data_IF_728596654513
#
_entry.id   IF_728596654513
#
_cell.length_a   1.000
_cell.length_b   1.000
_cell.length_c   1.000
_cell.angle_alpha   90.00
_cell.angle_beta   90.00
_cell.angle_gamma   90.00
#
_symmetry.space_group_name_H-M   'P 1'
#
loop_
_entity.id
_entity.type
_entity.pdbx_description
1 polymer ?
#
# COMPACT_ATOMS: atom_id res chain seq x y z
N UNK A 1 16.30 -41.04 10.49
CA UNK A 1 17.59 -40.36 10.57
C UNK A 1 17.51 -39.26 10.39
N UNK A 2 17.44 -38.45 11.52
CA UNK A 2 17.63 -36.65 11.81
C UNK A 2 18.93 -36.50 11.63
N UNK A 3 19.33 -35.54 10.66
CA UNK A 3 20.43 -34.61 10.35
C UNK A 3 20.61 -33.26 11.46
N UNK A 4 20.78 -33.78 12.30
CA UNK A 4 21.46 -32.52 13.23
C UNK A 4 22.50 -31.53 12.30
N UNK A 5 22.66 -30.89 11.52
CA UNK A 5 23.16 -29.92 11.14
C UNK A 5 23.67 -29.05 12.84
N UNK A 6 24.77 -29.20 13.27
CA UNK A 6 25.16 -28.61 14.28
C UNK A 6 26.52 -28.40 13.81
N UNK A 7 26.44 -26.38 13.23
CA UNK A 7 27.39 -25.79 13.33
C UNK A 7 27.74 -25.31 14.40
N UNK A 8 29.44 -25.50 14.84
CA UNK A 8 30.13 -25.38 15.94
C UNK A 8 31.10 -23.93 15.27
N UNK A 9 30.25 -22.59 15.46
CA UNK A 9 31.08 -21.68 15.07
C UNK A 9 32.20 -21.61 16.53
N UNK A 10 34.21 -21.29 16.40
CA UNK A 10 34.10 -20.68 16.97
C UNK A 10 34.31 -19.99 17.94
N UNK A 11 34.54 -19.91 19.10
CA UNK A 11 34.35 -19.01 20.18
C UNK A 11 35.32 -17.21 20.60
N UNK A 12 34.16 -16.63 19.65
CA UNK A 12 34.33 -15.36 20.00
C UNK A 12 33.56 -14.06 19.41
N UNK A 13 32.06 -14.90 18.58
CA UNK A 13 31.29 -14.04 17.90
C UNK A 13 30.20 -14.44 18.89
N UNK A 14 29.52 -13.30 19.64
CA UNK A 14 28.50 -13.85 20.22
C UNK A 14 27.52 -14.37 20.08
N UNK A 15 27.08 -15.30 20.35
CA UNK A 15 25.47 -16.46 19.98
C UNK A 15 24.47 -15.79 19.40
N UNK A 16 24.89 -15.80 18.44
CA UNK A 16 23.57 -15.66 17.59
C UNK A 16 22.48 -16.91 17.30
N UNK A 17 21.58 -16.38 18.02
CA UNK A 17 20.62 -17.96 18.94
C UNK A 17 20.09 -17.90 17.05
N UNK A 18 20.54 -19.00 16.57
CA UNK A 18 19.87 -19.64 15.34
C UNK A 18 19.05 -21.31 16.12
N UNK A 19 18.29 -21.12 15.91
CA UNK A 19 16.35 -21.52 16.30
C UNK A 19 15.98 -22.50 15.06
N UNK A 20 16.31 -23.38 14.74
CA UNK A 20 15.53 -24.28 13.47
C UNK A 20 14.95 -25.23 14.55
N UNK A 21 13.46 -24.83 14.22
CA UNK A 21 12.45 -25.88 14.45
C UNK A 21 12.99 -27.47 12.98
N UNK A 22 12.04 -28.55 13.78
CA UNK A 22 12.37 -29.92 13.26
C UNK A 22 10.91 -29.41 11.72
N UNK A 23 11.55 -29.90 10.74
CA UNK A 23 10.61 -29.51 9.50
C UNK A 23 10.28 -30.78 9.25
N UNK A 24 8.86 -31.10 9.80
CA UNK A 24 8.41 -32.21 9.70
C UNK A 24 6.41 -32.01 9.39
N UNK A 25 6.02 -32.67 8.54
CA UNK A 25 4.40 -32.44 8.32
C UNK A 25 3.71 -32.62 9.37
N UNK A 26 3.10 -31.40 9.57
CA UNK A 26 1.94 -30.88 10.80
C UNK A 26 2.58 -30.68 11.98
N UNK A 27 3.73 -30.43 12.11
CA UNK A 27 4.78 -30.33 13.64
C UNK A 27 4.83 -28.17 12.72
N UNK A 28 5.24 -27.68 13.80
CA UNK A 28 6.21 -26.20 13.80
C UNK A 28 7.17 -26.04 12.85
N UNK A 29 7.54 -25.56 12.00
CA UNK A 29 8.47 -25.13 11.01
C UNK A 29 8.34 -23.81 10.93
N UNK A 30 8.70 -23.69 12.31
CA UNK A 30 9.33 -21.94 12.44
C UNK A 30 10.91 -21.59 12.40
N UNK A 31 11.48 -20.81 11.99
CA UNK A 31 12.58 -20.33 11.47
C UNK A 31 13.15 -18.85 12.08
N UNK A 32 14.09 -18.98 13.09
CA UNK A 32 14.22 -18.08 14.26
C UNK A 32 15.78 -17.51 14.06
N UNK A 33 16.31 -16.32 13.55
CA UNK A 33 17.56 -16.18 13.53
C UNK A 33 17.28 -14.44 14.07
N UNK A 34 18.61 -14.72 15.59
CA UNK A 34 18.46 -13.02 15.76
C UNK A 34 19.00 -12.88 17.16
N UNK A 35 19.72 -11.88 17.77
CA UNK A 35 20.02 -12.12 19.36
C UNK A 35 18.32 -11.15 19.92
N UNK A 36 18.03 -11.74 21.62
CA UNK A 36 17.01 -11.36 22.03
C UNK A 36 15.67 -12.19 21.22
N UNK A 37 15.71 -12.56 20.32
CA UNK A 37 14.58 -13.49 19.68
C UNK A 37 14.33 -14.09 20.81
N UNK A 38 15.23 -14.63 21.37
CA UNK A 38 14.19 -16.04 22.60
C UNK A 38 13.87 -15.16 23.76
N UNK A 39 14.22 -14.02 24.19
CA UNK A 39 13.49 -13.67 25.33
C UNK A 39 12.59 -12.41 25.70
N UNK A 40 11.79 -12.14 23.54
CA UNK A 40 10.14 -11.66 23.77
C UNK A 40 8.98 -12.38 22.83
N UNK A 41 8.22 -13.04 24.12
CA UNK A 41 7.27 -13.64 23.18
C UNK A 41 7.18 -14.53 21.62
N UNK A 42 8.01 -15.77 21.96
CA UNK A 42 7.22 -16.16 20.88
C UNK A 42 6.03 -17.38 21.52
N UNK A 43 5.19 -16.53 21.96
CA UNK A 43 4.01 -17.46 22.74
C UNK A 43 2.48 -17.83 21.70
N UNK A 44 2.56 -18.74 21.28
CA UNK A 44 1.30 -19.47 20.29
C UNK A 44 1.96 -19.07 18.90
N UNK A 45 2.99 -18.86 18.34
CA UNK A 45 3.27 -18.54 16.80
C UNK A 45 4.25 -19.95 16.04
N UNK A 46 3.40 -20.08 15.00
CA UNK A 46 4.01 -21.65 14.05
C UNK A 46 3.75 -21.24 12.96
N UNK A 47 5.11 -21.79 12.48
CA UNK A 47 5.08 -21.87 10.65
C UNK A 47 5.77 -20.10 10.40
N UNK A 48 6.38 -19.79 10.98
CA UNK A 48 6.91 -18.49 11.20
C UNK A 48 8.66 -18.43 11.05
N UNK A 49 8.97 -17.53 9.92
CA UNK A 49 10.45 -17.01 9.53
C UNK A 49 10.60 -15.96 10.32
N UNK A 50 11.44 -15.42 11.28
CA UNK A 50 11.88 -14.08 11.61
C UNK A 50 13.79 -13.97 11.56
N UNK A 51 14.11 -12.98 11.29
CA UNK A 51 15.34 -12.58 11.12
C UNK A 51 15.74 -11.28 11.09
N UNK A 52 16.19 -11.14 12.52
CA UNK A 52 16.63 -9.65 13.40
C UNK A 52 16.79 -9.77 14.40
N UNK A 53 17.81 -9.12 14.90
CA UNK A 53 17.57 -8.60 16.36
C UNK A 53 16.93 -7.43 17.01
N UNK A 54 16.53 -8.02 18.58
CA UNK A 54 15.32 -7.08 18.69
C UNK A 54 13.66 -7.26 18.23
N UNK A 55 13.75 -8.52 17.48
CA UNK A 55 12.35 -8.28 17.01
C UNK A 55 11.20 -9.48 16.86
N UNK A 56 10.14 -9.06 17.37
CA UNK A 56 9.18 -9.84 18.10
C UNK A 56 8.02 -10.37 17.36
N UNK A 57 6.89 -11.57 17.45
CA UNK A 57 6.13 -12.04 17.16
C UNK A 57 5.07 -12.28 18.45
N UNK A 58 3.83 -12.05 18.16
CA UNK A 58 2.80 -12.45 19.14
C UNK A 58 1.47 -12.73 18.70
N UNK A 59 1.06 -13.79 18.86
CA UNK A 59 -0.28 -14.32 18.30
C UNK A 59 -0.59 -13.90 17.18
N UNK A 60 0.90 -14.35 16.08
CA UNK A 60 1.03 -14.31 14.61
C UNK A 60 1.26 -15.21 13.92
N UNK A 61 0.52 -15.95 13.66
CA UNK A 61 1.07 -17.57 12.49
C UNK A 61 1.52 -17.34 11.48
N UNK A 62 1.84 -18.28 10.65
CA UNK A 62 2.22 -18.14 9.04
C UNK A 62 3.11 -16.83 8.59
N UNK A 63 3.54 -15.94 9.53
CA UNK A 63 4.19 -15.33 9.23
C UNK A 63 5.43 -15.19 8.91
N UNK A 64 6.09 -13.99 7.94
CA UNK A 64 7.59 -13.69 7.81
C UNK A 64 8.12 -12.21 8.59
N UNK A 65 8.91 -12.28 9.44
CA UNK A 65 9.54 -11.28 9.62
C UNK A 65 10.77 -11.07 9.27
N UNK A 66 11.48 -9.78 8.62
CA UNK A 66 13.14 -9.44 7.97
C UNK A 66 13.43 -8.19 8.34
N UNK A 67 14.00 -8.11 9.52
CA UNK A 67 14.19 -6.95 10.06
C UNK A 67 14.77 -6.80 11.40
N UNK A 68 15.15 -6.25 11.70
CA UNK A 68 15.66 -5.90 13.26
C UNK A 68 14.47 -4.64 13.86
N UNK A 69 14.39 -4.88 15.29
CA UNK A 69 13.72 -4.05 15.64
C UNK A 69 12.07 -3.81 15.87
N UNK A 70 11.89 -5.09 14.92
CA UNK A 70 10.43 -5.15 14.11
C UNK A 70 9.50 -6.52 14.62
N UNK A 71 8.05 -5.81 14.61
CA UNK A 71 6.80 -6.66 15.38
C UNK A 71 6.13 -6.64 14.46
N UNK A 72 5.10 -7.90 14.45
CA UNK A 72 3.96 -8.41 14.07
C UNK A 72 3.20 -8.93 15.36
N UNK A 73 2.38 -8.28 15.47
CA UNK A 73 1.13 -8.69 16.86
C UNK A 73 -0.17 -8.99 16.41
N UNK A 74 -0.89 -10.04 16.68
CA UNK A 74 -2.04 -10.33 16.21
C UNK A 74 -2.63 -10.15 15.31
N UNK A 75 -1.57 -10.38 13.97
CA UNK A 75 -1.37 -10.41 12.69
C UNK A 75 -1.26 -11.64 11.71
N UNK A 76 -1.67 -12.77 11.97
CA UNK A 76 -1.75 -14.09 11.07
C UNK A 76 -1.42 -13.76 9.67
N UNK A 77 -0.64 -14.71 9.14
CA UNK A 77 -0.56 -14.55 7.64
C UNK A 77 0.16 -13.27 7.01
N UNK A 78 0.47 -12.41 7.63
CA UNK A 78 1.47 -11.56 7.43
C UNK A 78 2.85 -11.18 7.07
N UNK A 79 3.01 -10.14 6.19
CA UNK A 79 4.70 -10.27 5.97
C UNK A 79 5.29 -8.61 6.95
N UNK A 80 6.37 -8.75 7.09
CA UNK A 80 6.87 -7.93 7.56
C UNK A 80 8.71 -7.53 7.12
N UNK A 81 9.09 -6.78 6.35
CA UNK A 81 10.37 -6.54 5.85
C UNK A 81 10.92 -5.23 5.85
N UNK A 82 11.60 -4.91 7.13
CA UNK A 82 12.22 -3.39 7.30
C UNK A 82 12.71 -3.64 8.80
N UNK A 83 13.55 -2.45 8.86
CA UNK A 83 14.17 -1.78 9.99
C UNK A 83 13.17 -1.23 10.86
N UNK A 84 12.48 -1.28 11.92
CA UNK A 84 11.14 -0.81 12.86
C UNK A 84 10.33 -1.14 11.97
N UNK A 85 10.03 -2.10 11.34
CA UNK A 85 8.55 -2.44 10.34
C UNK A 85 7.48 -2.61 11.41
N UNK A 86 6.58 -2.44 11.88
CA UNK A 86 5.25 -2.64 12.68
C UNK A 86 4.10 -3.52 11.79
N UNK A 87 3.77 -4.55 12.10
CA UNK A 87 2.15 -4.95 11.71
C UNK A 87 1.20 -5.14 13.27
N UNK A 88 0.31 -4.80 13.14
CA UNK A 88 -0.43 -4.76 14.37
C UNK A 88 -2.34 -5.05 14.35
N UNK A 89 -2.84 -6.33 14.95
CA UNK A 89 -4.26 -6.33 14.61
C UNK A 89 -4.62 -6.21 13.12
N UNK A 90 -3.87 -6.90 12.47
CA UNK A 90 -3.23 -5.96 10.76
C UNK A 90 -3.66 -7.71 9.95
N UNK A 91 -4.25 -9.01 9.74
CA UNK A 91 -4.24 -9.75 9.60
C UNK A 91 -4.07 -9.53 8.00
N UNK A 92 -3.47 -10.46 7.23
CA UNK A 92 -2.90 -11.19 5.82
C UNK A 92 -1.88 -9.46 5.29
N UNK A 93 -1.51 -8.85 6.17
CA UNK A 93 -1.02 -7.83 5.88
C UNK A 93 0.11 -7.55 5.08
N UNK A 94 1.14 -6.91 4.75
CA UNK A 94 2.07 -7.08 3.87
C UNK A 94 2.79 -5.51 4.18
N UNK A 95 3.40 -5.22 5.15
CA UNK A 95 4.91 -4.12 5.29
C UNK A 95 6.00 -4.26 4.86
N UNK A 96 6.44 -3.27 4.01
CA UNK A 96 8.36 -2.93 3.38
C UNK A 96 8.48 -2.20 3.31
N UNK A 97 9.82 -1.50 3.87
CA UNK A 97 10.14 -0.36 4.28
C UNK A 97 10.37 -0.10 5.53
N UNK A 98 11.86 0.32 6.06
CA UNK A 98 12.27 1.12 7.07
C UNK A 98 11.01 2.11 7.98
N UNK A 99 10.93 1.50 8.85
CA UNK A 99 9.37 2.23 10.13
C UNK A 99 8.29 2.40 9.09
N UNK A 100 7.77 1.16 8.56
CA UNK A 100 6.93 1.41 7.80
C UNK A 100 5.84 0.40 8.35
N UNK A 101 4.12 0.72 8.79
CA UNK A 101 3.65 -0.12 9.25
C UNK A 101 2.08 -0.12 9.05
N UNK A 102 1.42 -1.38 9.53
CA UNK A 102 -0.02 -1.36 9.58
C UNK A 102 -0.48 -1.36 11.07
N UNK A 103 -1.42 -1.03 11.12
CA UNK A 103 -2.05 -0.44 12.45
C UNK A 103 -4.08 -1.01 12.14
N UNK A 104 -4.53 -1.99 12.81
CA UNK A 104 -5.64 -2.24 12.89
C UNK A 104 -6.28 -2.45 11.23
N UNK A 105 -5.19 -2.94 10.14
CA UNK A 105 -5.27 -2.52 8.89
C UNK A 105 -5.54 -4.08 8.04
N UNK A 106 -6.26 -4.97 7.93
CA UNK A 106 -6.66 -6.27 7.66
C UNK A 106 -6.50 -5.94 5.89
N UNK A 107 -5.67 -7.30 5.87
CA UNK A 107 -5.82 -7.16 4.00
C UNK A 107 -5.03 -6.22 3.58
N UNK A 108 -4.17 -5.59 4.51
CA UNK A 108 -3.91 -3.83 3.32
C UNK A 108 -1.74 -3.68 3.18
N UNK A 109 -1.27 -3.47 2.48
CA UNK A 109 -0.14 -3.22 2.36
C UNK A 109 0.33 -1.78 2.08
N UNK A 110 1.98 -1.60 2.92
CA UNK A 110 2.34 -0.63 3.54
C UNK A 110 3.88 -0.70 2.66
N UNK A 111 3.98 -0.28 1.67
CA UNK A 111 5.12 -0.48 1.16
C UNK A 111 5.94 1.15 0.86
N UNK A 112 6.96 1.26 1.35
CA UNK A 112 7.86 2.68 1.11
C UNK A 112 8.39 2.74 2.46
N UNK A 113 9.65 3.34 2.82
CA UNK A 113 10.16 3.85 3.93
C UNK A 113 9.07 4.77 4.51
N UNK A 114 8.66 4.28 5.97
CA UNK A 114 7.36 5.60 6.29
C UNK A 114 6.29 5.49 5.79
N UNK A 115 5.83 4.52 5.22
CA UNK A 115 4.62 3.72 4.64
C UNK A 115 3.23 3.67 5.74
N UNK A 116 2.55 3.90 5.48
CA UNK A 116 1.32 3.77 7.06
C UNK A 116 0.15 3.69 6.65
N UNK A 117 -0.15 2.44 6.86
CA UNK A 117 -1.97 2.32 6.60
C UNK A 117 -2.60 1.79 8.08
N UNK A 118 -3.62 2.60 8.34
CA UNK A 118 -4.33 2.91 9.84
C UNK A 118 -5.62 2.71 9.55
N UNK A 119 -6.44 1.46 10.46
CA UNK A 119 -7.66 1.58 10.54
C UNK A 119 -8.54 1.44 9.40
N UNK A 120 -7.77 0.70 8.18
CA UNK A 120 -8.38 0.67 7.18
C UNK A 120 -8.16 -0.56 6.37
N UNK A 121 -8.84 -0.95 5.88
CA UNK A 121 -9.12 -2.92 5.34
C UNK A 121 -8.85 -2.60 3.74
N UNK A 122 -8.06 -3.57 3.32
CA UNK A 122 -8.33 -3.44 1.73
C UNK A 122 -7.62 -2.60 0.94
N UNK A 123 -6.52 -2.08 1.54
CA UNK A 123 -5.67 -0.46 1.24
C UNK A 123 -3.99 -0.27 0.95
N UNK A 124 -3.86 0.38 0.51
CA UNK A 124 -2.54 0.02 -0.03
C UNK A 124 -1.69 1.66 0.04
N UNK A 125 -0.69 1.69 0.84
CA UNK A 125 -0.32 2.66 0.71
C UNK A 125 1.56 2.37 0.13
N UNK A 126 1.90 3.28 -1.25
CA UNK A 126 3.01 2.74 -1.91
C UNK A 126 3.68 3.97 -1.64
N UNK A 127 5.06 3.81 -1.55
CA UNK A 127 6.18 5.08 -1.94
C UNK A 127 6.04 5.58 -0.49
N UNK A 128 7.63 5.98 -0.28
CA UNK A 128 8.45 6.90 0.88
C UNK A 128 6.67 7.74 1.49
N UNK A 129 6.83 7.66 2.63
CA UNK A 129 5.93 8.29 3.50
C UNK A 129 4.08 8.26 2.86
N UNK A 130 3.90 7.55 2.26
CA UNK A 130 2.38 7.57 1.28
C UNK A 130 1.91 6.70 2.44
N UNK A 131 0.65 7.31 3.09
CA UNK A 131 -0.65 6.75 4.00
C UNK A 131 -1.97 6.77 3.64
N UNK A 132 -2.60 5.93 4.47
CA UNK A 132 -4.03 5.68 4.48
C UNK A 132 -4.74 5.97 6.00
N UNK A 133 -5.41 6.54 6.43
CA UNK A 133 -6.06 6.61 7.56
C UNK A 133 -7.57 6.53 7.22
N UNK A 134 -8.36 5.79 7.67
CA UNK A 134 -9.82 5.71 7.89
C UNK A 134 -10.40 5.07 6.61
N UNK A 135 -9.15 5.25 5.31
CA UNK A 135 -10.36 4.78 4.10
C UNK A 135 -9.93 3.22 3.49
N UNK A 136 -11.30 2.93 2.88
CA UNK A 136 -10.93 1.64 2.50
C UNK A 136 -10.90 1.22 1.04
N UNK A 137 -10.47 0.26 0.61
CA UNK A 137 -10.21 -0.36 -0.58
C UNK A 137 -9.51 0.89 -1.32
N UNK A 138 -8.57 1.53 -1.32
CA UNK A 138 -7.78 2.44 -1.45
C UNK A 138 -6.33 2.30 -1.87
N UNK A 139 -6.03 3.18 -3.17
CA UNK A 139 -4.27 3.15 -3.25
C UNK A 139 -4.05 4.57 -3.04
N UNK A 140 -3.12 4.66 -2.23
CA UNK A 140 -2.49 5.66 -1.63
C UNK A 140 -1.09 6.10 -2.34
N UNK A 141 -0.70 7.11 -2.88
CA UNK A 141 0.74 7.03 -3.83
C UNK A 141 1.49 8.70 -2.80
N UNK A 142 0.77 9.24 -2.06
CA UNK A 142 0.83 10.61 -1.37
C UNK A 142 0.83 10.38 0.54
N UNK A 143 1.76 11.28 1.04
CA UNK A 143 1.56 11.47 2.22
C UNK A 143 0.12 12.04 2.50
N UNK A 144 -0.70 12.82 1.80
CA UNK A 144 -1.81 13.59 1.87
C UNK A 144 -1.48 14.83 2.86
N UNK A 145 -2.32 16.00 2.55
CA UNK A 145 -2.49 17.34 3.15
C UNK A 145 -2.15 17.69 4.53
N UNK A 146 -2.58 16.72 5.14
CA UNK A 146 -2.37 16.47 6.58
C UNK A 146 -1.21 15.88 7.34
N UNK A 147 -0.63 15.10 6.14
CA UNK A 147 0.90 14.00 6.06
C UNK A 147 1.49 14.05 7.65
N UNK A 148 2.58 13.04 7.47
CA UNK A 148 3.19 12.77 8.80
C UNK A 148 3.60 14.09 9.26
N UNK A 149 3.79 14.27 10.34
CA UNK A 149 4.33 15.51 10.79
C UNK A 149 6.11 15.47 10.61
N UNK A 150 6.60 15.97 11.76
CA UNK A 150 8.47 16.16 10.98
C UNK A 150 8.56 15.15 11.39
N UNK A 151 8.60 14.03 11.72
CA UNK A 151 8.91 12.92 11.57
C UNK A 151 9.83 12.63 10.61
N UNK A 152 8.89 12.68 9.32
CA UNK A 152 8.29 12.27 7.81
C UNK A 152 8.84 13.63 7.38
N UNK A 153 10.03 13.59 7.10
CA UNK A 153 10.60 14.93 6.67
C UNK A 153 10.65 14.38 5.04
N UNK A 154 9.97 15.28 4.07
CA UNK A 154 10.68 14.78 2.40
C UNK A 154 9.32 13.79 1.76
N UNK A 155 8.72 13.39 2.71
CA UNK A 155 7.41 12.59 2.27
C UNK A 155 6.43 13.50 1.06
N UNK A 156 5.85 13.75 0.18
CA UNK A 156 5.23 14.06 -0.93
C UNK A 156 3.67 14.08 -0.99
N UNK A 157 3.19 14.88 -0.92
CA UNK A 157 1.48 15.02 -0.36
C UNK A 157 1.21 14.39 -1.65
N UNK A 158 1.31 14.58 -2.82
CA UNK A 158 0.76 13.76 -3.68
C UNK A 158 1.94 13.31 -4.85
N UNK A 159 1.81 12.47 -5.15
CA UNK A 159 2.26 11.58 -6.46
C UNK A 159 1.48 11.58 -8.22
N UNK A 160 2.37 11.99 -9.28
CA UNK A 160 1.74 11.58 -9.94
C UNK A 160 2.03 10.12 -10.67
N UNK A 161 1.30 9.68 -11.36
CA UNK A 161 0.91 8.54 -11.51
C UNK A 161 1.79 8.35 -13.16
N UNK A 162 2.70 8.41 -14.01
CA UNK A 162 3.17 8.12 -15.39
C UNK A 162 2.90 6.58 -16.25
N UNK A 163 3.26 6.66 -17.36
CA UNK A 163 2.99 5.73 -18.04
C UNK A 163 1.57 4.75 -18.44
N UNK A 164 0.46 5.61 -17.67
CA UNK A 164 -0.15 4.97 -17.62
C UNK A 164 -1.23 4.63 -19.30
N UNK A 165 -1.68 3.57 -19.86
CA UNK A 165 -2.17 3.46 -20.94
C UNK A 165 -3.65 4.36 -21.02
N UNK A 166 -4.46 4.54 -22.31
CA UNK A 166 -5.77 4.85 -22.58
C UNK A 166 -6.11 3.67 -21.62
N UNK A 167 -7.63 4.62 -20.60
CA UNK A 167 -8.13 3.65 -20.59
C UNK A 167 -9.33 3.40 -21.30
N UNK A 168 -10.34 1.48 -21.26
CA UNK A 168 -11.19 0.89 -22.10
C UNK A 168 -12.10 1.31 -21.49
N UNK A 169 -11.94 0.55 -20.22
CA UNK A 169 -13.40 0.22 -19.53
C UNK A 169 -13.73 1.34 -18.70
N UNK A 170 -14.86 1.39 -17.90
CA UNK A 170 -15.29 2.53 -17.60
C UNK A 170 -14.62 2.40 -15.42
N UNK A 171 -14.04 1.57 -15.39
CA UNK A 171 -13.55 1.55 -14.09
C UNK A 171 -11.91 1.65 -14.17
N UNK A 172 -11.89 2.00 -15.74
CA UNK A 172 -9.95 2.22 -15.53
C UNK A 172 -9.77 3.73 -15.66
N UNK A 173 -8.33 3.92 -15.19
CA UNK A 173 -7.89 5.18 -15.22
C UNK A 173 -7.72 5.94 -16.12
N UNK A 174 -8.28 7.26 -16.53
CA UNK A 174 -8.36 8.39 -17.89
C UNK A 174 -6.92 8.72 -17.85
N UNK A 175 -6.33 8.59 -18.84
CA UNK A 175 -4.85 9.71 -19.49
C UNK A 175 -5.57 11.33 -19.40
N UNK A 176 -4.66 12.05 -19.24
CA UNK A 176 -4.93 13.83 -19.78
C UNK A 176 -5.10 13.66 -21.27
N UNK A 177 -4.49 12.85 -21.99
CA UNK A 177 -4.52 12.80 -23.13
C UNK A 177 -6.24 12.42 -23.74
N UNK A 178 -6.93 11.34 -23.26
CA UNK A 178 -8.19 11.16 -23.40
C UNK A 178 -9.10 12.25 -22.81
N UNK A 179 -8.66 13.17 -21.61
CA UNK A 179 -9.69 14.06 -21.41
C UNK A 179 -9.39 15.25 -21.98
N UNK A 180 -8.20 15.76 -22.59
CA UNK A 180 -8.32 16.75 -23.53
C UNK A 180 -8.98 16.45 -24.69
N UNK A 181 -8.80 14.86 -25.67
CA UNK A 181 -9.92 14.68 -26.65
C UNK A 181 -11.26 15.49 -26.08
N UNK A 182 -11.87 15.03 -25.34
CA UNK A 182 -13.28 14.81 -25.26
C UNK A 182 -13.85 16.45 -24.49
N UNK A 183 -12.54 17.11 -23.90
CA UNK A 183 -12.85 18.39 -24.30
C UNK A 183 -12.42 19.58 -25.96
N UNK A 184 -11.68 18.66 -26.37
CA UNK A 184 -11.80 19.24 -27.77
C UNK A 184 -13.01 18.80 -28.55
N UNK A 185 -13.53 17.53 -28.59
CA UNK A 185 -15.27 17.23 -29.30
C UNK A 185 -16.00 18.04 -28.53
N UNK A 186 -16.03 17.76 -27.19
CA UNK A 186 -16.58 18.96 -26.88
C UNK A 186 -17.22 20.77 -27.60
N UNK A 187 -16.00 20.87 -27.13
CA UNK A 187 -15.61 22.41 -27.79
C UNK A 187 -16.33 22.37 -29.36
N UNK A 188 -16.10 21.46 -30.12
CA UNK A 188 -16.33 21.56 -31.63
C UNK A 188 -18.26 21.49 -31.61
N UNK A 189 -18.05 20.79 -30.80
CA UNK A 189 -20.20 20.41 -30.41
C UNK A 189 -21.14 22.04 -30.60
N UNK A 190 -20.49 22.23 -29.18
CA UNK A 190 -20.39 23.64 -28.35
C UNK A 190 -20.81 24.89 -30.24
N UNK A 191 -19.81 25.06 -30.82
CA UNK A 191 -19.49 25.82 -31.97
C UNK A 191 -20.70 25.41 -33.04
N UNK A 192 -20.83 24.02 -33.11
CA UNK A 192 -21.96 24.10 -34.02
C UNK A 192 -23.40 24.15 -33.68
N UNK A 193 -23.60 24.12 -32.35
CA UNK A 193 -24.24 24.33 -31.64
C UNK A 193 -24.81 25.76 -31.81
N UNK A 194 -23.92 26.69 -31.58
CA UNK A 194 -23.83 27.88 -32.02
C UNK A 194 -24.47 28.89 -33.09
N UNK A 195 -23.30 27.99 -33.82
CA UNK A 195 -24.19 28.22 -35.06
C UNK A 195 -25.34 28.03 -36.06
N UNK A 196 -26.11 26.79 -35.16
CA UNK A 196 -27.17 26.98 -35.82
C UNK A 196 -28.29 27.41 -34.97
N UNK A 197 -27.94 28.12 -33.51
CA UNK A 197 -29.07 29.06 -32.62
C UNK A 197 -28.84 30.40 -34.05
N UNK A 198 -27.55 30.98 -34.08
CA UNK A 198 -27.42 31.94 -35.05
C UNK A 198 -28.48 31.65 -36.37
N UNK A 199 -28.19 30.80 -37.03
CA UNK A 199 -29.03 30.55 -38.36
C UNK A 199 -30.14 30.76 -38.08
N UNK A 200 -30.83 30.04 -36.60
CA UNK A 200 -32.47 29.94 -36.23
C UNK A 200 -32.80 31.65 -35.92
N UNK A 201 -32.21 32.30 -35.03
CA UNK A 201 -32.34 33.57 -34.98
C UNK A 201 -32.56 34.45 -35.98
N UNK A 202 -31.56 34.30 -37.19
CA UNK A 202 -31.59 35.01 -38.66
C UNK A 202 -33.39 35.01 -39.64
N UNK A 203 -33.38 33.11 -38.97
CA UNK A 203 -34.85 32.85 -40.03
C UNK A 203 -35.87 33.17 -39.25
N UNK A 204 -35.97 33.76 -37.77
CA UNK A 204 -37.01 33.88 -36.97
C UNK A 204 -37.36 35.52 -37.26
N UNK A 205 -35.91 36.31 -37.52
CA UNK A 205 -36.14 37.67 -37.22
C UNK A 205 -36.76 37.93 -39.11
N UNK A 206 -36.45 37.16 -39.69
CA UNK A 206 -36.85 37.19 -41.38
C UNK A 206 -38.47 36.90 -41.44
N UNK A 207 -38.99 35.38 -40.75
CA UNK A 207 -40.14 35.80 -40.65
C UNK A 207 -41.14 36.51 -39.64
N UNK A 208 -40.41 37.43 -38.39
CA UNK A 208 -40.91 38.41 -38.12
C UNK A 208 -40.98 39.40 -38.45
N UNK A 209 -40.14 39.69 -39.71
CA UNK A 209 -40.12 40.98 -40.37
C UNK A 209 -41.79 41.20 -41.51
N UNK A 210 -41.74 39.62 -42.19
CA UNK A 210 -42.67 39.37 -43.08
C UNK A 210 -43.78 39.17 -42.80
N UNK A 211 -44.25 38.88 -41.40
CA UNK A 211 -45.52 39.18 -40.67
C UNK A 211 -45.96 40.29 -39.87
N UNK A 212 -44.95 41.65 -40.18
CA UNK A 212 -44.84 43.26 -39.25
C UNK A 212 -45.76 43.55 -40.86
N UNK A 213 -45.47 43.18 -41.97
CA UNK A 213 -45.65 43.93 -43.23
C UNK A 213 -47.31 43.71 -43.86
N UNK A 214 -47.35 42.56 -43.13
CA UNK A 214 -49.02 42.52 -43.64
C UNK A 214 -50.35 42.99 -42.60
#
# INVERSE_FOLDING_TARGET
>A
LAVSVALLLSAQAQAQDILIGPIQPGEDNSFLVGESVAGRSIDKVRNVWLIGDDSFLLDSNRTVLLGNNSGVVNSPGSVSLGHDALIADSEWGTVAGKEASLISSRQSSAIGAFSSVQDSTSSVALGHGSQVSGENNVVSVGAGPEGYGESVKGAPETRRIINVSDGINNTDAATVGQLNERFDDAQVFLLQTNERIDETDKRLSTVHAELSRD
#
